data_IF_975861164445
#
_entry.id   IF_975861164445
#
_cell.length_a   1.000
_cell.length_b   1.000
_cell.length_c   1.000
_cell.angle_alpha   90.00
_cell.angle_beta   90.00
_cell.angle_gamma   90.00
#
_symmetry.space_group_name_H-M   'P 1'
#
loop_
_entity.id
_entity.type
_entity.pdbx_description
1 polymer ?
#
# COMPACT_ATOMS: atom_id res chain seq x y z
N UNK A 1 -6.12 -18.61 0.16
CA UNK A 1 -6.65 -16.83 0.34
C UNK A 1 -5.44 -16.32 1.93
N UNK A 2 -4.89 -16.18 1.28
CA UNK A 2 -4.27 -14.80 2.98
C UNK A 2 -5.23 -13.74 2.89
N UNK A 3 -5.28 -12.94 4.08
CA UNK A 3 -5.89 -11.94 4.11
C UNK A 3 -4.58 -10.51 3.92
N UNK A 4 -5.21 -9.90 2.80
CA UNK A 4 -3.97 -8.80 2.66
C UNK A 4 -4.17 -8.17 3.81
N UNK A 5 -2.91 -7.40 4.39
CA UNK A 5 -2.53 -6.35 5.22
C UNK A 5 -1.87 -4.74 4.65
N UNK A 6 -2.00 -4.13 4.70
CA UNK A 6 -1.22 -3.34 4.59
C UNK A 6 -0.99 -2.10 6.07
N UNK A 7 0.13 -1.79 5.86
CA UNK A 7 0.60 -0.89 7.10
C UNK A 7 0.81 0.79 6.88
N UNK A 8 -0.06 1.64 7.68
CA UNK A 8 0.05 3.29 7.54
C UNK A 8 1.21 3.84 8.37
N UNK A 9 2.50 4.08 7.97
CA UNK A 9 3.03 4.53 8.82
C UNK A 9 3.45 6.48 8.63
N UNK A 10 4.85 6.66 9.14
CA UNK A 10 5.00 8.35 8.67
C UNK A 10 5.26 8.55 10.57
N UNK A 11 5.35 9.63 10.35
CA UNK A 11 5.57 10.93 11.72
C UNK A 11 4.55 11.40 12.30
N UNK A 12 4.42 11.40 13.82
CA UNK A 12 3.55 12.45 14.43
C UNK A 12 3.00 13.30 13.49
N UNK A 13 1.91 13.60 13.42
CA UNK A 13 1.09 14.80 12.47
C UNK A 13 1.25 15.20 11.12
N UNK A 14 1.83 14.03 10.73
CA UNK A 14 2.08 13.73 9.00
C UNK A 14 0.53 13.64 8.32
N UNK A 15 -0.49 13.09 8.88
CA UNK A 15 -1.83 12.83 8.68
C UNK A 15 -2.20 11.39 8.29
N UNK A 16 -1.28 10.75 8.98
CA UNK A 16 -2.05 8.73 8.76
C UNK A 16 -3.75 8.89 9.09
N UNK A 17 -3.85 9.22 10.05
CA UNK A 17 -5.41 8.88 10.60
C UNK A 17 -6.38 9.73 9.65
N UNK A 18 -5.71 10.85 9.36
CA UNK A 18 -6.57 11.34 7.84
C UNK A 18 -6.66 10.89 6.72
N UNK A 19 -5.33 9.94 6.40
CA UNK A 19 -5.20 8.54 5.15
C UNK A 19 -6.36 8.13 5.58
N UNK A 20 -6.44 7.49 6.61
CA UNK A 20 -7.02 5.81 7.10
C UNK A 20 -8.59 6.48 7.30
N UNK A 21 -9.37 7.64 7.91
CA UNK A 21 -10.36 7.97 7.62
C UNK A 21 -10.74 8.09 6.45
N UNK A 22 -10.10 8.38 5.10
CA UNK A 22 -10.23 8.74 3.92
C UNK A 22 -10.59 7.58 3.49
N UNK A 23 -9.76 6.66 3.50
CA UNK A 23 -9.82 4.74 2.90
C UNK A 23 -10.81 4.49 3.94
N UNK A 24 -11.32 4.77 5.00
CA UNK A 24 -12.55 3.97 5.31
C UNK A 24 -13.70 4.43 4.80
N UNK A 25 -13.97 6.13 4.12
CA UNK A 25 -15.19 6.62 3.69
C UNK A 25 -15.59 5.95 2.63
N UNK A 26 -14.15 5.93 1.45
CA UNK A 26 -14.07 5.67 -0.13
C UNK A 26 -14.55 4.20 -0.36
N UNK A 27 -13.75 3.26 0.92
CA UNK A 27 -13.67 2.09 0.30
C UNK A 27 -15.00 1.12 1.09
N UNK A 28 -15.83 0.66 -0.46
CA UNK A 28 -16.79 -0.20 0.09
C UNK A 28 -16.73 -2.11 0.40
N UNK A 29 -15.19 -1.81 0.86
CA UNK A 29 -14.64 -3.47 1.61
C UNK A 29 -15.00 -3.67 2.93
N UNK A 30 -15.09 -4.65 3.39
CA UNK A 30 -15.18 -5.23 4.56
C UNK A 30 -13.92 -5.02 5.28
N UNK A 31 -13.13 -3.53 5.99
CA UNK A 31 -11.32 -3.41 6.44
C UNK A 31 -11.78 -3.67 7.95
N UNK A 32 -10.67 -4.04 8.63
CA UNK A 32 -10.40 -4.26 9.74
C UNK A 32 -9.25 -3.13 10.25
N UNK A 33 -9.81 -2.52 10.84
CA UNK A 33 -8.49 -1.63 11.75
C UNK A 33 -7.49 -2.08 12.50
N UNK A 34 -6.38 -2.20 13.05
CA UNK A 34 -5.64 -2.10 14.19
C UNK A 34 -4.91 -0.87 14.26
N UNK A 35 -4.71 -0.50 15.49
CA UNK A 35 -4.06 0.71 15.74
C UNK A 35 -2.84 0.37 16.33
N UNK A 36 -1.40 0.53 16.35
CA UNK A 36 -0.59 -0.15 17.31
C UNK A 36 -0.06 1.81 17.59
N UNK A 37 -1.25 1.81 18.93
CA UNK A 37 -0.64 3.04 19.38
C UNK A 37 -0.38 2.53 20.92
N UNK A 38 0.50 3.64 21.40
CA UNK A 38 0.83 3.14 23.01
C UNK A 38 -0.53 4.14 23.81
N UNK A 39 -1.14 3.54 24.72
CA UNK A 39 -1.20 4.15 25.84
C UNK A 39 -2.06 5.39 25.51
N UNK A 40 -3.11 5.36 25.31
CA UNK A 40 -4.10 6.30 25.80
C UNK A 40 -5.82 6.46 25.48
N UNK A 41 -6.52 5.69 26.26
CA UNK A 41 -8.06 5.64 26.16
C UNK A 41 -8.34 6.81 25.22
N UNK A 42 -8.33 6.45 24.22
CA UNK A 42 -8.50 7.53 22.74
C UNK A 42 -9.60 7.74 22.26
N UNK A 43 -10.63 9.10 22.44
CA UNK A 43 -11.78 10.02 21.86
C UNK A 43 -11.65 9.17 20.29
N UNK A 44 -10.67 8.65 19.96
CA UNK A 44 -11.07 8.57 18.37
C UNK A 44 -11.42 6.94 17.81
N UNK A 45 -11.76 6.61 19.43
CA UNK A 45 -12.80 4.70 19.26
C UNK A 45 -13.97 5.61 18.74
N UNK A 46 -14.45 6.23 19.11
CA UNK A 46 -15.69 6.28 19.02
C UNK A 46 -16.16 7.39 17.76
N UNK A 47 -15.33 7.93 17.15
CA UNK A 47 -15.61 9.08 15.69
C UNK A 47 -15.32 8.49 14.81
N UNK A 48 -14.93 7.24 14.40
CA UNK A 48 -14.81 6.06 13.34
C UNK A 48 -16.05 5.28 12.88
N UNK A 49 -16.77 5.58 12.49
CA UNK A 49 -18.41 5.20 12.52
C UNK A 49 -18.73 5.38 10.88
N UNK A 50 -17.58 3.80 10.09
CA UNK A 50 -18.13 4.00 8.54
C UNK A 50 -19.44 2.96 8.14
N UNK A 51 -19.42 3.03 7.24
CA UNK A 51 -21.08 2.00 6.84
C UNK A 51 -20.90 0.43 7.02
N UNK A 52 -19.49 -0.08 6.90
CA UNK A 52 -18.75 -1.12 7.26
C UNK A 52 -17.48 -1.31 7.83
N UNK A 53 -17.48 -0.81 9.35
CA UNK A 53 -16.68 -1.09 9.58
C UNK A 53 -16.08 -1.32 11.19
N UNK A 54 -15.65 -2.46 11.42
CA UNK A 54 -15.42 -3.28 12.75
C UNK A 54 -13.96 -2.52 13.36
N UNK A 55 -14.19 -2.14 14.77
CA UNK A 55 -12.90 -1.60 14.93
C UNK A 55 -12.41 -2.80 16.10
N UNK A 56 -11.41 -3.10 16.21
CA UNK A 56 -10.75 -3.86 17.38
C UNK A 56 -9.71 -3.14 17.90
N UNK A 57 -9.87 -2.47 19.10
CA UNK A 57 -9.39 -1.46 19.78
C UNK A 57 -8.12 -2.87 20.41
N UNK A 58 -6.78 -2.36 20.47
CA UNK A 58 -6.15 -3.63 21.57
C UNK A 58 -5.81 -2.89 22.93
N UNK A 59 -6.80 -3.56 23.87
CA UNK A 59 -6.79 -2.86 24.86
C UNK A 59 -6.11 -3.52 25.64
N UNK A 60 -4.38 -3.73 25.63
CA UNK A 60 -3.32 -3.63 26.34
C UNK A 60 -1.53 -2.72 25.88
N UNK A 61 -0.93 -1.98 27.19
CA UNK A 61 -0.32 -1.43 26.83
C UNK A 61 1.23 -1.56 26.04
N UNK A 62 1.92 -1.52 25.19
CA UNK A 62 3.19 -1.35 24.72
C UNK A 62 3.68 -2.49 24.08
N UNK A 63 4.26 -2.26 22.56
CA UNK A 63 4.35 -2.68 21.18
C UNK A 63 5.94 -3.06 21.34
N UNK A 64 6.45 -1.83 21.74
CA UNK A 64 7.99 -1.70 21.56
C UNK A 64 8.85 -2.39 22.50
N UNK A 65 8.40 -3.02 23.58
CA UNK A 65 9.33 -3.45 24.78
C UNK A 65 9.16 -4.91 25.29
N UNK A 66 8.01 -5.71 24.97
CA UNK A 66 8.50 -7.15 25.92
C UNK A 66 7.08 -8.21 25.04
N UNK A 67 6.22 -7.94 24.70
CA UNK A 67 5.18 -9.16 24.20
C UNK A 67 5.01 -9.40 22.31
N UNK A 68 5.80 -9.95 21.70
CA UNK A 68 6.02 -10.81 20.42
C UNK A 68 4.27 -11.84 21.10
N UNK A 69 3.34 -11.37 20.54
CA UNK A 69 1.87 -11.95 20.43
C UNK A 69 0.74 -11.84 20.49
N UNK A 70 1.16 -10.21 20.59
CA UNK A 70 -0.28 -9.34 20.57
C UNK A 70 -1.11 -9.15 19.64
N UNK A 71 -0.40 -8.88 18.77
CA UNK A 71 -0.69 -8.57 17.49
C UNK A 71 -0.90 -9.29 16.65
N UNK A 72 0.21 -10.38 16.77
CA UNK A 72 -0.65 -11.75 15.73
C UNK A 72 -1.73 -12.34 16.82
N UNK A 73 -2.33 -12.02 18.09
CA UNK A 73 -3.56 -12.77 18.61
C UNK A 73 -4.55 -11.57 17.76
N UNK A 74 -4.31 -10.30 17.89
CA UNK A 74 -5.08 -9.03 17.54
C UNK A 74 -5.66 -9.54 15.95
N UNK A 75 -4.78 -10.03 15.42
CA UNK A 75 -4.93 -10.22 13.12
C UNK A 75 -5.71 -11.53 13.73
N UNK A 76 -5.43 -12.88 14.00
CA UNK A 76 -6.17 -14.38 14.42
C UNK A 76 -7.94 -14.23 14.63
N UNK A 77 -7.67 -12.90 15.78
CA UNK A 77 -9.14 -12.49 16.61
C UNK A 77 -10.26 -11.62 15.47
N UNK A 78 -9.78 -11.00 14.78
CA UNK A 78 -10.28 -10.29 13.70
C UNK A 78 -10.31 -11.24 12.51
N UNK A 79 -9.50 -11.96 11.92
CA UNK A 79 -9.97 -12.71 11.05
C UNK A 79 -11.13 -13.84 11.42
N UNK A 80 -10.94 -14.30 12.26
CA UNK A 80 -12.16 -14.98 12.85
C UNK A 80 -13.63 -14.59 12.88
N UNK A 81 -13.24 -13.28 14.25
CA UNK A 81 -14.46 -12.77 14.06
C UNK A 81 -15.57 -11.95 12.75
N UNK A 82 -14.58 -11.30 12.53
CA UNK A 82 -15.02 -10.23 11.29
C UNK A 82 -14.95 -10.64 9.93
N UNK A 83 -13.74 -11.69 9.81
CA UNK A 83 -14.04 -12.06 8.51
C UNK A 83 -13.36 -10.72 7.26
N UNK A 84 -12.27 -9.70 7.67
CA UNK A 84 -12.21 -8.53 6.99
C UNK A 84 -11.37 -9.52 5.69
N UNK A 85 -12.32 -8.10 4.14
CA UNK A 85 -11.58 -8.53 3.13
C UNK A 85 -9.75 -7.99 3.00
N UNK A 86 -9.62 -7.21 3.87
CA UNK A 86 -8.71 -6.36 4.34
C UNK A 86 -7.84 -5.64 5.67
N UNK A 87 -7.24 -5.56 5.94
CA UNK A 87 -6.51 -5.99 7.44
C UNK A 87 -5.63 -4.23 7.00
N UNK A 88 -5.52 -3.01 7.90
CA UNK A 88 -4.95 -1.81 8.00
C UNK A 88 -4.42 -2.15 9.34
N UNK A 89 -2.72 -1.81 9.60
CA UNK A 89 -2.37 -1.54 10.67
C UNK A 89 -1.80 -0.35 10.77
N UNK A 90 -2.12 1.22 11.65
CA UNK A 90 -1.86 2.46 11.65
C UNK A 90 -0.26 1.96 12.91
N UNK A 91 1.02 2.61 12.73
CA UNK A 91 1.73 2.50 13.40
C UNK A 91 1.75 4.00 14.52
N UNK A 92 2.45 3.97 15.25
CA UNK A 92 2.38 5.60 15.61
C UNK A 92 3.63 6.00 15.46
N UNK A 93 3.17 7.72 15.37
CA UNK A 93 4.13 8.30 14.81
C UNK A 93 6.10 8.00 15.13
N UNK A 94 6.15 7.17 16.29
CA UNK A 94 7.36 6.89 16.29
C UNK A 94 7.96 5.80 16.03
N UNK A 95 6.89 4.65 15.68
CA UNK A 95 7.42 3.25 15.21
C UNK A 95 7.76 3.02 13.81
N UNK A 96 8.74 2.06 13.92
CA UNK A 96 9.05 1.20 13.03
C UNK A 96 8.54 0.10 12.34
N UNK A 97 8.43 0.02 11.67
CA UNK A 97 7.34 -0.92 10.44
C UNK A 97 8.24 -2.60 10.58
N UNK A 98 9.73 -2.72 10.49
CA UNK A 98 10.22 -3.77 10.76
C UNK A 98 9.56 -5.07 11.43
N UNK A 99 9.34 -4.85 12.16
CA UNK A 99 8.39 -5.89 13.27
C UNK A 99 7.52 -5.95 12.78
N UNK A 100 6.80 -5.58 12.79
CA UNK A 100 5.12 -5.49 12.10
C UNK A 100 5.30 -6.10 10.71
N UNK A 101 5.99 -6.09 9.86
CA UNK A 101 6.61 -7.26 8.65
C UNK A 101 6.89 -8.43 9.00
N UNK A 102 7.83 -8.64 10.09
CA UNK A 102 8.25 -9.80 10.25
C UNK A 102 7.44 -10.89 10.68
N UNK A 103 6.44 -9.86 11.99
CA UNK A 103 5.26 -10.86 12.44
C UNK A 103 4.02 -11.31 10.64
N UNK A 104 3.96 -9.93 10.18
CA UNK A 104 3.20 -10.42 9.32
C UNK A 104 3.50 -11.36 8.40
N UNK A 105 4.62 -11.43 7.83
CA UNK A 105 5.55 -12.51 6.78
C UNK A 105 5.84 -13.79 7.40
N UNK A 106 6.20 -13.55 8.72
CA UNK A 106 6.61 -14.78 9.02
C UNK A 106 6.17 -15.36 10.37
N UNK A 107 5.06 -15.14 10.91
CA UNK A 107 4.78 -15.40 12.46
C UNK A 107 3.15 -15.51 12.48
N UNK A 108 2.43 -14.83 11.03
CA UNK A 108 0.95 -15.02 10.87
C UNK A 108 0.35 -15.46 9.89
N UNK A 109 0.17 -17.02 10.31
CA UNK A 109 -0.61 -17.81 9.37
C UNK A 109 -1.96 -17.20 8.56
N UNK A 110 -2.47 -17.85 7.56
CA UNK A 110 -3.50 -17.12 6.76
C UNK A 110 -3.73 -15.32 6.35
N UNK A 111 -2.45 -14.58 6.48
CA UNK A 111 -2.33 -13.30 5.96
C UNK A 111 -1.25 -13.08 5.25
N UNK A 112 -1.18 -11.75 4.58
CA UNK A 112 0.17 -11.10 4.12
C UNK A 112 0.21 -10.30 3.75
N UNK A 113 1.40 -9.54 3.75
CA UNK A 113 1.65 -8.12 3.59
C UNK A 113 1.54 -7.64 2.25
N UNK A 114 0.26 -6.34 1.93
CA UNK A 114 0.02 -5.93 0.66
C UNK A 114 0.37 -4.58 0.19
N UNK A 115 0.68 -3.68 1.14
CA UNK A 115 1.94 -2.15 1.24
C UNK A 115 1.95 -2.14 2.18
N UNK A 116 3.12 -1.05 1.69
CA UNK A 116 3.37 0.16 3.43
C UNK A 116 3.59 1.34 2.82
N UNK A 117 2.54 2.02 3.23
CA UNK A 117 2.38 3.02 2.98
C UNK A 117 2.93 4.25 4.24
N UNK A 118 3.57 5.09 3.65
CA UNK A 118 4.27 6.26 4.47
C UNK A 118 3.75 7.47 3.97
N UNK A 119 3.47 8.11 5.52
CA UNK A 119 3.28 9.44 4.82
C UNK A 119 4.02 10.68 5.39
N UNK A 120 4.61 11.46 4.46
CA UNK A 120 5.37 11.58 4.73
C UNK A 120 5.22 13.12 5.06
N UNK A 121 5.51 14.44 6.08
CA UNK A 121 4.60 15.90 6.13
C UNK A 121 6.28 16.81 5.43
N UNK A 122 5.99 17.30 4.46
CA UNK A 122 6.41 17.87 3.30
C UNK A 122 7.22 19.43 3.93
N UNK A 123 6.24 20.17 5.27
CA UNK A 123 6.35 20.73 5.82
C UNK A 123 7.32 20.48 6.99
N UNK A 124 7.19 19.62 7.86
CA UNK A 124 7.84 19.48 8.56
C UNK A 124 9.35 18.75 8.26
N UNK A 125 9.70 18.32 7.27
CA UNK A 125 10.88 17.52 6.32
C UNK A 125 11.79 19.05 6.10
N UNK A 126 11.12 20.34 5.61
CA UNK A 126 11.68 21.78 5.28
C UNK A 126 12.26 22.27 7.02
N UNK A 127 11.45 22.05 7.63
CA UNK A 127 11.72 22.70 8.82
C UNK A 127 12.85 21.94 9.68
N UNK A 128 12.90 20.66 9.62
CA UNK A 128 13.77 19.76 10.57
C UNK A 128 14.58 18.50 9.05
N UNK A 129 15.32 19.57 8.77
CA UNK A 129 15.98 18.49 7.17
C UNK A 129 17.04 17.22 8.18
N UNK A 130 17.04 16.66 9.58
CA UNK A 130 17.60 15.80 9.63
C UNK A 130 16.58 14.97 9.66
N UNK A 131 16.86 13.68 8.99
CA UNK A 131 15.81 12.54 9.53
C UNK A 131 16.22 11.85 10.60
N UNK A 132 15.67 11.75 11.66
CA UNK A 132 16.24 10.58 12.66
C UNK A 132 16.09 8.95 11.99
N UNK A 133 16.61 7.97 13.02
CA UNK A 133 17.03 6.51 12.23
C UNK A 133 15.06 6.16 12.06
N UNK A 134 14.24 6.39 13.14
CA UNK A 134 12.87 5.94 12.65
C UNK A 134 12.13 6.65 11.81
N UNK A 135 12.52 7.63 11.49
CA UNK A 135 11.42 8.44 9.70
C UNK A 135 12.69 7.62 8.33
N UNK A 136 13.88 7.47 8.42
CA UNK A 136 14.66 6.89 7.50
C UNK A 136 14.03 5.41 7.53
N UNK A 137 13.83 4.23 8.36
CA UNK A 137 13.54 3.27 8.34
C UNK A 137 12.01 3.33 7.60
N UNK A 138 10.96 4.34 8.13
CA UNK A 138 9.51 4.33 7.60
C UNK A 138 9.57 4.61 6.36
N UNK A 139 10.90 5.62 5.80
CA UNK A 139 10.74 5.90 4.42
C UNK A 139 11.48 4.93 3.44
N UNK A 140 12.72 4.14 3.82
CA UNK A 140 13.31 3.31 3.36
C UNK A 140 12.49 1.71 2.76
N UNK A 141 11.51 1.47 4.05
CA UNK A 141 10.66 0.43 3.98
C UNK A 141 9.32 0.95 2.87
N UNK A 142 9.08 1.72 3.13
CA UNK A 142 7.69 2.29 2.11
C UNK A 142 8.07 1.84 0.81
N UNK A 143 6.55 1.34 0.28
CA UNK A 143 6.08 1.40 -1.41
C UNK A 143 5.55 2.41 -1.73
N UNK A 144 4.81 3.00 -0.80
CA UNK A 144 4.44 4.38 -1.24
C UNK A 144 4.64 5.33 -0.66
N UNK A 145 4.99 6.51 -0.76
CA UNK A 145 5.27 8.02 -0.28
C UNK A 145 4.29 8.87 -0.32
N UNK A 146 3.36 9.00 0.41
CA UNK A 146 2.32 10.60 0.43
C UNK A 146 3.16 11.77 0.92
N UNK A 147 3.75 12.50 -0.50
CA UNK A 147 4.37 13.86 0.25
C UNK A 147 3.11 14.37 0.68
N UNK A 148 2.85 14.86 1.66
CA UNK A 148 1.68 15.37 2.21
C UNK A 148 1.88 16.71 2.65
N UNK A 149 0.94 17.89 2.53
CA UNK A 149 1.00 19.02 3.14
C UNK A 149 1.80 20.18 1.24
N UNK A 150 1.70 19.43 0.77
CA UNK A 150 2.46 20.54 -0.39
C UNK A 150 1.70 21.93 -0.25
N UNK A 151 0.74 21.88 -0.08
CA UNK A 151 -0.14 23.09 0.17
C UNK A 151 0.64 24.43 0.67
N UNK A 152 1.20 23.87 1.76
CA UNK A 152 2.23 24.87 2.72
C UNK A 152 3.65 24.76 2.32
N UNK A 153 4.15 24.30 1.08
CA UNK A 153 5.72 24.00 0.82
C UNK A 153 5.87 24.82 -0.34
N UNK A 154 6.71 25.52 -0.93
CA UNK A 154 6.87 26.37 -2.04
C UNK A 154 7.46 25.06 -3.02
N UNK A 155 7.43 25.47 -4.21
CA UNK A 155 7.73 23.97 -5.29
C UNK A 155 9.65 23.69 -5.37
N UNK A 156 10.44 24.74 -5.15
CA UNK A 156 11.95 23.93 -5.11
C UNK A 156 12.32 23.63 -3.70
N UNK A 157 11.46 23.77 -2.55
CA UNK A 157 11.42 23.28 -1.23
C UNK A 157 10.74 21.58 -1.10
N UNK A 158 9.79 21.35 -2.46
CA UNK A 158 9.22 20.34 -2.29
C UNK A 158 10.32 19.22 -2.82
N UNK A 159 10.93 19.80 -4.37
CA UNK A 159 11.88 18.98 -5.12
C UNK A 159 13.09 18.78 -4.11
N UNK A 160 13.48 19.67 -3.26
CA UNK A 160 14.70 19.09 -2.34
C UNK A 160 13.70 18.27 -1.20
N UNK A 161 12.94 18.38 -1.00
CA UNK A 161 12.30 17.07 0.07
C UNK A 161 12.37 15.67 -0.76
N UNK A 162 11.34 15.84 -1.98
CA UNK A 162 11.42 14.64 -2.79
C UNK A 162 12.54 13.83 -3.30
N UNK A 163 14.09 14.90 -3.63
CA UNK A 163 15.14 14.19 -3.50
C UNK A 163 15.80 14.11 -2.38
N UNK A 164 15.05 14.14 -1.42
CA UNK A 164 16.30 13.36 -0.36
C UNK A 164 15.23 12.23 0.31
N UNK A 165 13.69 12.22 0.20
CA UNK A 165 13.05 10.63 -0.13
C UNK A 165 13.59 9.61 -0.95
N UNK A 166 14.04 10.49 -2.12
CA UNK A 166 14.79 9.49 -3.78
C UNK A 166 15.98 9.35 -3.49
N UNK A 167 17.02 10.04 -2.55
CA UNK A 167 18.26 9.31 -1.76
C UNK A 167 18.46 7.76 -1.02
N UNK A 168 16.80 8.14 -0.25
CA UNK A 168 16.89 7.13 1.13
C UNK A 168 15.76 5.76 0.56
N UNK A 169 14.86 5.93 -0.41
CA UNK A 169 14.14 4.95 -1.17
C UNK A 169 13.37 5.28 -2.89
N UNK A 170 14.72 5.14 -3.54
CA UNK A 170 14.71 5.21 -4.94
C UNK A 170 13.28 3.82 -5.52
N UNK A 171 12.73 3.23 -4.56
CA UNK A 171 11.73 2.20 -5.26
C UNK A 171 10.86 2.59 -5.15
N UNK A 172 10.77 3.45 -3.72
CA UNK A 172 8.63 4.38 -3.26
C UNK A 172 8.40 4.94 -4.34
N UNK A 173 6.67 4.93 -5.12
CA UNK A 173 6.36 5.77 -4.86
C UNK A 173 6.18 6.71 -4.78
N UNK A 174 6.50 8.52 -5.17
CA UNK A 174 5.75 9.20 -4.44
C UNK A 174 4.80 9.91 -4.94
N UNK A 175 3.91 9.75 -4.28
CA UNK A 175 2.52 11.04 -4.74
C UNK A 175 2.55 12.13 -3.65
N UNK A 176 2.73 13.37 -4.34
CA UNK A 176 2.05 14.31 -4.18
C UNK A 176 0.78 14.60 -3.31
N UNK A 177 0.18 15.04 -2.27
CA UNK A 177 -0.72 15.12 -1.66
C UNK A 177 -0.76 16.18 -0.50
N UNK A 178 -2.38 16.80 -0.38
CA UNK A 178 -2.65 17.71 0.31
C UNK A 178 -3.85 17.13 1.15
N UNK A 179 -4.28 17.23 2.21
CA UNK A 179 -4.83 16.47 3.69
C UNK A 179 -4.73 15.30 2.67
N UNK A 180 -3.61 14.13 2.41
CA UNK A 180 -3.49 13.01 1.98
C UNK A 180 -4.84 12.14 1.07
N UNK A 181 -4.98 13.38 -0.06
CA UNK A 181 -5.87 13.40 -1.04
C UNK A 181 -5.11 12.58 -2.22
N UNK A 182 -5.03 11.28 -1.94
CA UNK A 182 -4.40 9.99 -2.92
C UNK A 182 -6.04 9.22 -3.52
N UNK A 183 -6.18 8.85 -4.53
CA UNK A 183 -6.50 7.43 -5.22
C UNK A 183 -6.44 6.18 -3.94
N UNK A 184 -7.02 5.41 -3.20
CA UNK A 184 -7.19 4.92 -2.49
C UNK A 184 -7.46 3.62 -2.75
N UNK A 185 -7.61 3.04 -3.95
CA UNK A 185 -7.66 1.93 -4.88
C UNK A 185 -5.94 1.51 -5.02
N UNK A 186 -5.22 2.54 -5.19
CA UNK A 186 -3.57 2.00 -5.22
C UNK A 186 -2.83 2.31 -4.30
N UNK A 187 -3.65 2.22 -3.05
CA UNK A 187 -2.95 2.05 -1.56
C UNK A 187 -3.06 0.38 -1.24
N UNK A 188 -4.27 -0.29 -1.97
CA UNK A 188 -4.88 -1.47 -1.61
C UNK A 188 -4.94 -2.57 -2.35
N UNK A 189 -4.68 -3.93 -2.02
CA UNK A 189 -4.21 -5.17 -2.28
C UNK A 189 -5.98 -6.01 -2.72
N UNK A 190 -5.65 -6.37 -3.94
CA UNK A 190 -6.95 -7.48 -4.61
C UNK A 190 -8.07 -7.71 -3.61
N UNK A 191 -9.19 -6.60 -4.16
CA UNK A 191 -10.70 -7.41 -4.35
C UNK A 191 -11.54 -6.47 -4.75
N UNK A 192 -11.38 -6.05 -6.09
CA UNK A 192 -12.87 -6.05 -6.50
C UNK A 192 -13.10 -6.99 -7.55
N UNK A 193 -13.97 -8.04 -6.97
CA UNK A 193 -14.51 -9.17 -8.55
C UNK A 193 -15.40 -7.99 -8.94
N UNK A 194 -15.50 -6.97 -8.47
CA UNK A 194 -16.57 -5.81 -9.31
C UNK A 194 -15.46 -5.29 -10.61
N UNK A 195 -16.22 -5.41 -11.73
CA UNK A 195 -15.77 -4.79 -12.93
C UNK A 195 -15.28 -3.10 -12.46
N UNK A 196 -14.01 -3.14 -12.89
CA UNK A 196 -13.06 -1.75 -12.48
C UNK A 196 -14.28 -0.81 -13.55
N UNK A 197 -15.32 -0.17 -13.60
CA UNK A 197 -15.85 0.74 -14.21
C UNK A 197 -14.98 2.19 -13.54
N UNK A 198 -13.72 2.26 -13.68
CA UNK A 198 -13.35 3.84 -13.21
C UNK A 198 -13.93 4.52 -14.11
N UNK A 199 -14.65 5.05 -13.33
CA UNK A 199 -15.67 6.46 -13.99
C UNK A 199 -14.46 7.96 -13.95
N UNK A 200 -14.28 8.74 -14.85
CA UNK A 200 -13.58 9.75 -14.92
C UNK A 200 -14.23 11.20 -14.02
N UNK A 201 -13.75 10.64 -12.38
CA UNK A 201 -13.67 11.86 -11.62
C UNK A 201 -12.58 13.30 -12.09
N UNK A 202 -12.90 14.57 -12.33
CA UNK A 202 -12.14 15.42 -12.77
C UNK A 202 -11.90 16.46 -11.44
N UNK A 203 -10.60 16.43 -11.53
CA UNK A 203 -9.77 17.31 -11.08
C UNK A 203 -8.52 17.42 -11.45
N UNK A 204 -7.89 18.38 -12.97
CA UNK A 204 -6.37 18.84 -12.76
C UNK A 204 -5.82 18.13 -13.93
N UNK A 205 -5.76 18.01 -14.78
CA UNK A 205 -5.12 17.24 -16.24
C UNK A 205 -3.85 16.30 -16.22
N UNK A 206 -2.99 17.37 -15.18
CA UNK A 206 -1.30 16.74 -14.91
C UNK A 206 -0.91 16.05 -13.81
N UNK A 207 -1.73 15.55 -13.25
CA UNK A 207 -1.47 14.12 -12.30
C UNK A 207 -2.55 13.27 -12.09
N UNK A 208 -3.34 12.79 -13.38
CA UNK A 208 -4.53 11.58 -13.17
C UNK A 208 -3.62 10.32 -13.00
N UNK A 209 -4.07 9.10 -12.30
CA UNK A 209 -3.21 8.10 -12.47
C UNK A 209 -4.45 7.26 -13.65
N UNK A 210 -3.59 6.22 -14.24
CA UNK A 210 -4.33 5.89 -15.55
C UNK A 210 -3.69 4.56 -15.08
N UNK A 211 -4.47 3.50 -16.08
CA UNK A 211 -4.29 2.06 -16.02
C UNK A 211 -4.63 1.78 -17.16
N UNK A 212 -4.28 0.04 -17.89
CA UNK A 212 -4.49 -0.49 -18.97
C UNK A 212 -4.21 -1.90 -18.76
N UNK A 213 -5.09 -3.00 -19.15
CA UNK A 213 -5.07 -4.28 -18.97
C UNK A 213 -4.12 -4.80 -20.06
N UNK A 214 -4.02 -6.00 -20.00
CA UNK A 214 -2.77 -6.99 -20.92
C UNK A 214 -3.35 -8.23 -20.56
N UNK A 215 -4.58 -9.16 -21.45
CA UNK A 215 -4.67 -10.66 -21.46
C UNK A 215 -3.66 -11.28 -22.07
N UNK A 216 -3.06 -12.06 -21.73
CA UNK A 216 -2.10 -13.48 -22.20
C UNK A 216 -2.49 -14.69 -22.08
N UNK A 217 -2.06 -15.54 -22.98
CA UNK A 217 -1.74 -17.08 -22.56
C UNK A 217 -1.31 -17.68 -21.47
N UNK A 218 -0.71 -18.97 -21.31
CA UNK A 218 -0.19 -19.45 -20.44
C UNK A 218 1.35 -18.84 -20.80
N UNK A 219 1.98 -18.30 -19.49
CA UNK A 219 3.50 -17.72 -19.25
C UNK A 219 4.15 -18.68 -18.74
N UNK A 220 5.51 -18.57 -19.71
CA UNK A 220 6.51 -19.28 -18.60
C UNK A 220 6.89 -18.26 -17.83
N UNK A 221 6.81 -18.79 -16.63
CA UNK A 221 7.15 -18.23 -15.33
C UNK A 221 8.75 -17.28 -14.64
N UNK A 222 9.79 -17.75 -15.66
CA UNK A 222 11.34 -17.20 -15.67
C UNK A 222 10.78 -16.38 -16.29
N UNK A 223 10.23 -16.39 -17.45
CA UNK A 223 10.41 -15.02 -18.32
C UNK A 223 9.28 -13.79 -17.76
N UNK A 224 8.50 -14.22 -17.09
CA UNK A 224 7.64 -13.29 -16.64
C UNK A 224 7.91 -12.77 -15.59
N UNK A 225 8.58 -13.65 -14.35
CA UNK A 225 9.28 -12.96 -13.32
C UNK A 225 10.06 -11.99 -13.63
N UNK A 226 10.92 -11.97 -14.92
CA UNK A 226 11.93 -11.50 -15.48
C UNK A 226 11.45 -9.91 -15.91
N UNK A 227 10.42 -10.39 -16.70
CA UNK A 227 9.39 -8.88 -16.99
C UNK A 227 8.54 -7.89 -16.30
N UNK A 228 8.65 -8.33 -14.89
CA UNK A 228 8.24 -7.55 -13.93
C UNK A 228 9.26 -7.26 -13.00
N UNK A 229 10.93 -7.42 -13.32
CA UNK A 229 11.32 -6.57 -11.81
C UNK A 229 12.32 -5.90 -13.08
N UNK A 230 11.44 -5.66 -14.62
CA UNK A 230 11.90 -4.50 -15.46
C UNK A 230 10.93 -3.87 -15.56
N UNK A 231 9.95 -4.10 -14.88
CA UNK A 231 8.79 -2.58 -15.05
C UNK A 231 9.31 -0.94 -14.67
N UNK A 232 8.91 -0.64 -15.74
CA UNK A 232 8.96 1.10 -15.46
C UNK A 232 8.55 1.34 -14.50
N UNK A 233 9.24 2.53 -13.74
CA UNK A 233 9.35 3.28 -12.41
C UNK A 233 7.33 4.08 -12.59
N UNK A 234 7.37 4.03 -13.44
CA UNK A 234 5.75 5.03 -14.50
C UNK A 234 4.84 3.80 -13.76
N UNK A 235 4.73 2.29 -13.48
CA UNK A 235 4.05 1.53 -12.94
C UNK A 235 4.54 1.51 -11.72
N UNK A 236 3.00 1.80 -10.65
CA UNK A 236 3.01 1.93 -9.36
C UNK A 236 2.60 0.87 -8.87
N UNK A 237 1.94 -0.06 -9.78
CA UNK A 237 0.91 -0.94 -9.25
C UNK A 237 0.83 -2.13 -10.55
N UNK A 238 1.09 -3.54 -10.27
CA UNK A 238 0.20 -4.15 -11.51
C UNK A 238 -0.44 -5.51 -10.13
N UNK A 239 -2.35 -6.05 -10.93
CA UNK A 239 -2.11 -6.93 -10.12
C UNK A 239 -2.90 -7.79 -11.86
N UNK A 240 -3.01 -8.99 -11.15
CA UNK A 240 -3.81 -9.86 -11.92
C UNK A 240 -3.73 -11.31 -11.90
N UNK A 241 -4.01 -12.33 -12.86
CA UNK A 241 -4.16 -13.40 -12.69
C UNK A 241 -3.28 -13.98 -13.44
N UNK A 242 -2.26 -14.69 -13.78
CA UNK A 242 -0.96 -15.06 -13.93
C UNK A 242 -1.30 -17.11 -14.57
N UNK A 243 -1.30 -17.03 -15.13
CA UNK A 243 -1.33 -18.65 -15.71
C UNK A 243 0.47 -19.15 -16.28
N UNK A 244 0.37 -20.04 -15.85
CA UNK A 244 2.01 -20.83 -15.93
C UNK A 244 1.38 -22.15 -15.55
N UNK A 245 2.32 -23.17 -14.93
CA UNK A 245 2.03 -24.97 -15.14
C UNK A 245 1.08 -24.71 -14.36
N UNK A 246 0.88 -24.11 -13.29
CA UNK A 246 -0.68 -23.20 -12.18
C UNK A 246 -0.34 -22.00 -12.16
N UNK A 247 -1.60 -21.74 -12.04
CA UNK A 247 -2.09 -20.44 -12.08
C UNK A 247 -2.18 -19.56 -10.94
N UNK A 248 -1.77 -18.33 -10.73
CA UNK A 248 -1.44 -17.47 -9.76
C UNK A 248 -2.23 -16.02 -9.62
N UNK A 249 -2.76 -15.44 -8.29
CA UNK A 249 -2.97 -14.51 -8.11
C UNK A 249 -1.61 -13.59 -8.09
N UNK A 250 -1.24 -12.46 -8.96
CA UNK A 250 -0.60 -11.34 -9.09
C UNK A 250 -0.27 -10.62 -8.16
N UNK A 251 0.63 -9.46 -7.07
CA UNK A 251 0.49 -8.69 -7.07
C UNK A 251 1.94 -7.99 -7.33
N UNK A 252 1.94 -6.74 -7.78
CA UNK A 252 2.85 -5.45 -7.32
C UNK A 252 3.10 -4.51 -7.27
N UNK A 253 3.59 -3.84 -6.36
CA UNK A 253 3.28 -2.97 -6.09
C UNK A 253 4.72 -2.40 -5.22
N UNK A 254 5.40 -1.07 -6.40
CA UNK A 254 6.83 -0.21 -6.23
C UNK A 254 7.60 -1.28 -6.28
N UNK A 255 7.86 -2.05 -7.16
CA UNK A 255 9.06 -2.90 -7.41
C UNK A 255 9.18 -4.29 -6.24
N UNK A 256 8.02 -4.24 -5.38
CA UNK A 256 7.65 -5.41 -4.66
C UNK A 256 6.95 -6.54 -5.55
N UNK A 257 7.15 -7.31 -5.45
CA UNK A 257 5.99 -8.15 -5.96
C UNK A 257 5.94 -9.78 -4.95
N UNK A 258 4.19 -10.33 -4.87
CA UNK A 258 3.63 -11.46 -4.53
C UNK A 258 3.03 -12.60 -5.64
N UNK A 259 3.14 -13.54 -5.40
CA UNK A 259 1.99 -14.62 -6.13
C UNK A 259 1.49 -15.87 -5.43
N UNK A 260 0.37 -15.84 -4.92
CA UNK A 260 -0.12 -16.79 -4.46
C UNK A 260 -1.00 -17.89 -5.35
N UNK A 261 -0.62 -18.99 -4.96
CA UNK A 261 -2.02 -19.87 -6.09
C UNK A 261 -3.22 -19.32 -5.90
N UNK A 262 -3.74 -19.43 -6.87
CA UNK A 262 -5.01 -18.97 -7.90
C UNK A 262 -5.79 -20.02 -8.50
N UNK A 263 -7.03 -20.13 -8.78
CA UNK A 263 -7.21 -20.72 -9.83
C UNK A 263 -7.85 -19.82 -10.59
N UNK A 264 -7.24 -19.80 -11.94
CA UNK A 264 -7.53 -18.88 -13.01
C UNK A 264 -7.05 -19.54 -14.72
N UNK A 265 -8.04 -19.14 -15.15
CA UNK A 265 -8.22 -20.09 -16.73
C UNK A 265 -7.33 -18.98 -17.85
N UNK A 266 -7.17 -18.09 -17.66
CA UNK A 266 -6.45 -16.88 -18.54
C UNK A 266 -5.63 -16.03 -17.74
N UNK A 267 -4.29 -15.23 -18.42
CA UNK A 267 -3.38 -14.45 -17.90
C UNK A 267 -3.90 -13.45 -18.00
N UNK A 268 -4.09 -12.05 -17.11
CA UNK A 268 -5.36 -11.16 -17.00
C UNK A 268 -4.59 -10.14 -15.88
N UNK A 269 -3.50 -8.68 -16.52
CA UNK A 269 -2.93 -7.91 -15.53
C UNK A 269 -3.51 -6.97 -15.40
N UNK A 270 -3.41 -6.29 -14.67
CA UNK A 270 -4.26 -4.49 -14.58
C UNK A 270 -2.78 -3.66 -14.24
N UNK A 271 -2.42 -2.90 -15.04
CA UNK A 271 -1.40 -1.81 -14.73
C UNK A 271 -1.50 -0.80 -14.50
N UNK A 272 -0.94 -0.09 -13.05
CA UNK A 272 -1.95 1.62 -13.16
C UNK A 272 -0.73 2.58 -12.76
N UNK A 273 -0.55 3.61 -12.82
CA UNK A 273 0.59 4.50 -12.94
C UNK A 273 0.02 5.45 -13.53
N UNK A 274 0.99 6.46 -13.29
CA UNK A 274 1.47 8.14 -13.46
C UNK A 274 2.13 7.77 -14.53
N UNK A 275 0.68 8.67 -16.04
CA UNK A 275 0.98 8.12 -17.58
C UNK A 275 1.47 6.46 -18.03
N UNK A 276 1.40 5.90 -17.49
CA UNK A 276 0.94 4.28 -17.50
C UNK A 276 0.52 4.07 -19.04
N UNK A 277 0.01 4.29 -19.56
CA UNK A 277 -0.45 4.20 -21.33
C UNK A 277 0.60 4.80 -21.91
N UNK A 278 1.77 4.96 -21.51
CA UNK A 278 2.59 5.39 -22.58
C UNK A 278 3.94 4.23 -22.33
N UNK A 279 3.83 3.76 -21.74
CA UNK A 279 4.62 2.41 -21.95
C UNK A 279 3.40 1.11 -21.71
N UNK A 280 2.32 1.28 -22.08
CA UNK A 280 0.91 0.14 -22.69
C UNK A 280 2.03 -0.84 -23.83
N UNK A 281 2.34 -0.09 -24.70
CA UNK A 281 2.82 -1.12 -25.65
C UNK A 281 3.95 -1.84 -25.53
N UNK A 282 5.08 -1.41 -24.49
CA UNK A 282 6.13 -1.54 -24.33
C UNK A 282 6.25 -3.35 -23.38
N UNK A 283 5.30 -3.20 -21.93
CA UNK A 283 4.79 -3.77 -21.04
C UNK A 283 3.84 -5.14 -21.62
N UNK A 284 3.29 -4.45 -22.55
CA UNK A 284 2.22 -5.72 -23.22
C UNK A 284 2.81 -6.30 -23.83
N UNK A 285 3.75 -6.10 -24.99
CA UNK A 285 5.25 -7.03 -25.65
C UNK A 285 6.01 -7.16 -24.81
N UNK A 286 5.94 -7.27 -23.51
CA UNK A 286 7.15 -8.01 -22.53
C UNK A 286 6.49 -9.16 -22.36
N UNK A 287 5.26 -9.00 -21.75
CA UNK A 287 4.28 -10.28 -20.89
C UNK A 287 3.61 -11.05 -22.28
N UNK A 288 3.94 -10.23 -23.76
CA UNK A 288 3.49 -11.40 -24.61
C UNK A 288 4.59 -12.17 -25.22
N UNK A 289 5.89 -12.05 -25.05
CA UNK A 289 6.93 -12.43 -25.37
C UNK A 289 7.31 -13.69 -23.66
N UNK A 290 6.53 -13.56 -22.90
CA UNK A 290 6.72 -14.68 -21.86
C UNK A 290 5.89 -15.81 -22.58
N UNK A 291 5.03 -15.63 -22.96
CA UNK A 291 3.66 -16.61 -23.68
C UNK A 291 4.52 -17.84 -23.88
N UNK A 292 4.34 -19.04 -23.68
CA UNK A 292 4.84 -20.73 -24.22
C UNK A 292 3.39 -21.36 -24.75
#
# INVERSE_FOLDING_TARGET
>A
MKTPISIITGYLGSGKTTLLRRILSESDRRIAVIMNEFGEVGIDGEIIKGKNVDMVELSGGCVCCSLTGEFEAAVKEVIEKVKPEHIIVETTGVAEPDAIVVDIEENIEGVRLDSIITVADADSMVKYPSIGYTGRVQLEMADIILVNKTDVVDEKRLEEVEAKIEELNKKAVKVRTVKCNADTELLFGIYSEKHIDMHPHSHLEEDRMEFFSVEAGKLDMEKFVSAVKALPENVYRAKGFVVCDTSYIFNYVAGRYDMEEFPAEKTKLVFIGKGVKSVEKEISEAVRKCVI
#
